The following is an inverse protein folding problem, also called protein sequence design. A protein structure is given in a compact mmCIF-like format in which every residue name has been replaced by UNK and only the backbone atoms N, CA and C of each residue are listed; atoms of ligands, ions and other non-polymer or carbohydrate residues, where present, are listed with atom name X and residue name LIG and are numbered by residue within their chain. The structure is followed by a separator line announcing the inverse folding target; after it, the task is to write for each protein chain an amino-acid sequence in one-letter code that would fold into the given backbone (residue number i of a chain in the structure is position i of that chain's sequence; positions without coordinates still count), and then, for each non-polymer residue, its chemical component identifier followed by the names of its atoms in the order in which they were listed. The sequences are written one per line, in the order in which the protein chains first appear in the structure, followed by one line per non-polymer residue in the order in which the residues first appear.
data_IF_043497326043
#
_entry.id   IF_043497326043
#
_cell.length_a   1.000
_cell.length_b   1.000
_cell.length_c   1.000
_cell.angle_alpha   90.00
_cell.angle_beta   90.00
_cell.angle_gamma   90.00
#
_symmetry.space_group_name_H-M   'P 1'
#
loop_
_entity.id
_entity.type
_entity.pdbx_description
1 polymer ?
#
# COMPACT_ATOMS: atom_id res chain seq x y z
N UNK A 1 6.26 -7.99 2.03
CA UNK A 1 5.54 -7.06 2.47
C UNK A 1 4.69 -6.05 1.44
N UNK A 2 3.50 -5.57 0.93
CA UNK A 2 3.30 -4.78 -0.57
C UNK A 2 2.45 -3.95 0.29
N UNK A 3 2.54 -3.03 -0.51
CA UNK A 3 1.94 -1.30 -0.49
C UNK A 3 1.08 -1.73 -1.63
N UNK A 4 -0.28 -1.55 -1.16
CA UNK A 4 -1.29 -1.99 -2.18
C UNK A 4 -1.46 -0.20 -2.81
N UNK A 5 -1.20 -0.05 -4.07
CA UNK A 5 -1.97 1.51 -4.39
C UNK A 5 -2.71 0.89 -5.54
N UNK A 6 -3.21 2.36 -6.01
CA UNK A 6 -4.10 2.49 -7.06
C UNK A 6 -4.13 3.65 -8.02
N UNK A 7 -3.98 3.76 -9.11
CA UNK A 7 -3.52 5.09 -9.69
C UNK A 7 -4.52 5.84 -9.40
N UNK A 8 -3.90 6.93 -9.38
CA UNK A 8 -4.98 8.20 -9.36
C UNK A 8 -5.70 8.73 -10.80
N UNK A 9 -7.20 9.04 -10.70
CA UNK A 9 -7.74 9.37 -11.54
C UNK A 9 -7.11 10.27 -12.42
N UNK A 10 -6.72 10.42 -14.11
CA UNK A 10 -5.83 10.92 -14.59
C UNK A 10 -6.20 12.55 -14.73
N UNK A 11 -7.55 13.05 -14.19
CA UNK A 11 -8.08 14.47 -14.37
C UNK A 11 -7.06 14.91 -13.08
N UNK A 12 -7.12 14.07 -12.05
CA UNK A 12 -6.37 14.82 -11.17
C UNK A 12 -4.96 14.88 -11.32
N UNK A 13 -4.28 14.11 -11.68
CA UNK A 13 -3.06 13.80 -12.45
C UNK A 13 -2.33 15.33 -12.97
N UNK A 14 -3.67 15.39 -14.82
CA UNK A 14 -3.72 16.41 -15.17
C UNK A 14 -3.48 17.55 -14.29
N UNK A 15 -4.62 17.87 -13.43
CA UNK A 15 -4.42 19.24 -12.49
C UNK A 15 -3.32 19.44 -11.54
N UNK A 16 -2.89 18.32 -11.06
CA UNK A 16 -1.80 18.58 -10.29
C UNK A 16 -0.64 19.41 -11.43
N UNK A 17 -0.50 19.17 -12.56
CA UNK A 17 0.52 18.72 -13.54
C UNK A 17 0.22 20.05 -14.02
N UNK A 18 -0.64 21.06 -14.03
CA UNK A 18 -1.25 22.60 -14.84
C UNK A 18 -0.21 23.28 -15.23
N UNK A 19 0.98 23.84 -13.96
CA UNK A 19 1.80 24.06 -14.03
C UNK A 19 3.27 23.76 -14.56
N UNK A 20 3.37 22.59 -15.26
CA UNK A 20 4.29 22.00 -15.56
C UNK A 20 4.28 21.52 -16.90
N UNK A 21 4.60 22.45 -17.69
CA UNK A 21 4.75 21.65 -19.32
C UNK A 21 6.33 20.09 -19.48
N UNK A 22 7.23 20.12 -18.35
CA UNK A 22 8.64 19.56 -18.66
C UNK A 22 8.44 18.40 -17.61
N UNK A 23 7.88 17.01 -17.50
CA UNK A 23 7.90 16.20 -16.40
C UNK A 23 8.75 14.90 -16.78
N UNK A 24 9.47 14.53 -15.93
CA UNK A 24 10.10 13.38 -15.41
C UNK A 24 9.33 12.56 -14.62
N UNK A 25 9.19 11.30 -15.19
CA UNK A 25 8.43 10.05 -14.97
C UNK A 25 9.01 9.19 -14.40
N UNK A 26 9.08 8.94 -13.00
CA UNK A 26 9.48 7.61 -11.82
C UNK A 26 8.54 6.45 -11.68
N UNK A 27 8.93 5.32 -11.42
CA UNK A 27 8.16 4.18 -11.53
C UNK A 27 8.63 3.62 -10.13
N UNK A 28 7.87 2.37 -10.18
CA UNK A 28 8.43 1.61 -8.89
C UNK A 28 8.81 -0.07 -9.58
N UNK A 29 9.16 -0.80 -9.25
CA UNK A 29 10.05 -1.96 -9.86
C UNK A 29 9.33 -3.26 -9.11
N UNK A 30 8.80 -2.96 -7.57
CA UNK A 30 8.25 -4.12 -6.85
C UNK A 30 7.07 -3.64 -6.57
N UNK A 31 6.30 -3.02 -5.68
CA UNK A 31 5.06 -3.07 -5.01
C UNK A 31 3.86 -2.09 -6.76
N UNK A 32 4.83 -1.54 -7.05
CA UNK A 32 3.77 -0.56 -7.48
C UNK A 32 3.70 -1.27 -9.24
N UNK A 33 4.40 -2.40 -9.58
CA UNK A 33 4.83 -3.17 -10.57
C UNK A 33 3.77 -4.60 -10.35
N UNK A 34 3.81 -5.07 -8.89
CA UNK A 34 3.02 -6.46 -8.70
C UNK A 34 1.36 -5.57 -8.91
N UNK A 35 1.23 -4.11 -8.35
CA UNK A 35 -0.20 -3.84 -8.17
C UNK A 35 -0.71 -3.42 -10.06
N UNK A 36 0.11 -3.43 -10.72
CA UNK A 36 0.07 -3.06 -12.07
C UNK A 36 -0.07 -1.53 -12.50
N UNK A 37 0.19 -0.55 -11.08
CA UNK A 37 -0.08 1.10 -11.00
C UNK A 37 0.99 1.99 -11.45
N UNK A 38 2.47 1.48 -11.58
CA UNK A 38 3.17 2.08 -11.81
C UNK A 38 4.55 1.53 -11.88
N UNK A 39 4.46 0.10 -12.69
CA UNK A 39 5.29 -0.25 -13.56
C UNK A 39 5.81 0.14 -14.65
N UNK A 40 6.67 -0.34 -15.79
CA UNK A 40 7.26 -0.17 -16.73
C UNK A 40 5.98 -0.23 -17.94
N UNK A 41 5.36 -0.77 -18.05
CA UNK A 41 3.77 -0.86 -18.48
C UNK A 41 2.75 0.85 -18.08
N UNK A 42 2.87 0.78 -16.87
CA UNK A 42 1.90 2.06 -16.50
C UNK A 42 2.92 3.14 -17.09
N UNK A 43 3.95 3.44 -16.78
CA UNK A 43 4.87 4.84 -16.90
C UNK A 43 4.83 4.73 -18.34
N UNK A 44 5.48 4.14 -19.08
CA UNK A 44 5.08 4.30 -20.77
C UNK A 44 3.62 4.54 -20.82
N UNK A 45 2.64 3.93 -20.66
CA UNK A 45 1.20 4.31 -20.70
C UNK A 45 0.89 5.64 -20.25
N UNK A 46 1.48 6.20 -18.92
CA UNK A 46 1.52 7.99 -18.47
C UNK A 46 2.38 8.72 -19.76
N UNK A 47 3.54 8.25 -19.86
CA UNK A 47 4.40 9.38 -20.76
C UNK A 47 3.43 9.07 -21.87
N UNK A 48 2.41 8.69 -22.68
CA UNK A 48 1.72 8.44 -24.46
C UNK A 48 0.27 9.25 -23.74
N UNK A 49 -0.16 9.25 -22.60
CA UNK A 49 -0.89 10.42 -22.01
C UNK A 49 -0.18 11.61 -21.85
N UNK A 50 0.58 11.99 -20.88
CA UNK A 50 1.08 13.18 -21.20
C UNK A 50 1.33 14.22 -22.63
N UNK A 51 1.88 13.40 -23.16
CA UNK A 51 2.47 13.61 -24.88
C UNK A 51 1.45 14.11 -25.83
N UNK A 52 -0.24 13.59 -25.37
CA UNK A 52 -1.48 13.99 -25.89
C UNK A 52 -1.88 15.35 -25.44
N UNK A 53 -1.70 15.40 -23.97
CA UNK A 53 -1.83 16.81 -23.71
C UNK A 53 -0.68 17.81 -23.59
N UNK A 54 0.05 17.78 -24.86
CA UNK A 54 1.28 18.19 -25.27
C UNK A 54 2.32 18.77 -24.53
N UNK A 55 2.35 17.59 -23.48
CA UNK A 55 3.40 18.15 -22.31
C UNK A 55 4.86 17.35 -22.92
N UNK A 56 6.03 17.52 -22.82
CA UNK A 56 6.93 17.32 -22.64
C UNK A 56 7.72 16.47 -21.72
N UNK A 57 7.25 15.07 -22.12
CA UNK A 57 8.22 13.99 -21.06
C UNK A 57 9.59 13.87 -21.31
N UNK A 58 10.66 14.79 -20.45
CA UNK A 58 12.15 14.39 -20.18
C UNK A 58 12.74 13.10 -20.26
N UNK A 59 12.12 12.22 -20.00
CA UNK A 59 12.34 11.16 -19.34
C UNK A 59 12.05 9.89 -18.89
N UNK A 60 12.02 8.75 -18.49
CA UNK A 60 11.50 7.83 -17.65
C UNK A 60 12.35 6.91 -16.74
N UNK A 61 12.16 6.73 -15.88
CA UNK A 61 12.79 5.41 -15.07
C UNK A 61 11.67 4.80 -14.43
N UNK A 62 12.20 3.58 -14.13
CA UNK A 62 11.21 2.35 -12.98
C UNK A 62 12.66 2.17 -12.11
N UNK A 63 12.31 2.57 -10.78
CA UNK A 63 13.22 2.43 -9.79
C UNK A 63 13.46 0.89 -9.42
N UNK A 64 14.20 -0.02 -8.88
CA UNK A 64 13.97 -1.50 -8.77
C UNK A 64 12.70 -1.47 -7.75
N UNK A 65 13.34 -0.46 -6.82
CA UNK A 65 12.84 -0.21 -5.28
C UNK A 65 12.82 1.21 -5.29
N UNK A 66 11.85 1.74 -5.33
CA UNK A 66 11.86 3.09 -4.96
C UNK A 66 12.19 3.89 -3.03
N UNK A 67 11.47 2.77 -2.57
CA UNK A 67 12.07 3.03 -1.08
C UNK A 67 12.92 3.16 -0.45
N UNK A 68 14.05 2.23 -0.84
CA UNK A 68 15.15 2.05 -0.64
C UNK A 68 16.73 2.89 -1.14
N UNK A 69 17.82 2.74 -1.13
CA UNK A 69 18.80 3.03 -1.66
C UNK A 69 19.13 3.32 -3.04
N UNK A 70 18.35 2.56 -3.59
CA UNK A 70 18.30 2.26 -5.30
C UNK A 70 17.54 3.57 -5.98
N UNK A 71 16.29 4.43 -4.94
CA UNK A 71 16.43 5.67 -5.31
C UNK A 71 17.85 6.68 -5.80
N UNK A 72 18.64 6.76 -4.96
CA UNK A 72 19.94 7.67 -4.97
C UNK A 72 20.32 7.70 -6.33
N UNK A 73 20.52 5.93 -6.34
CA UNK A 73 21.48 5.77 -7.81
C UNK A 73 20.75 6.19 -9.10
N UNK A 74 19.47 5.43 -9.05
CA UNK A 74 18.12 5.99 -10.23
C UNK A 74 18.11 7.81 -10.70
N UNK A 75 18.33 8.56 -9.39
CA UNK A 75 18.62 9.77 -9.23
C UNK A 75 19.63 10.55 -9.92
N UNK A 76 20.79 10.03 -9.70
CA UNK A 76 21.97 10.03 -10.53
C UNK A 76 21.82 9.85 -11.91
N UNK A 77 21.87 8.37 -12.16
CA UNK A 77 21.71 7.81 -13.37
C UNK A 77 20.89 8.82 -14.03
N UNK A 78 19.73 9.48 -14.05
CA UNK A 78 18.95 9.70 -14.88
C UNK A 78 18.63 11.93 -14.39
N UNK A 79 19.88 12.41 -14.07
CA UNK A 79 20.02 13.53 -13.40
C UNK A 79 20.01 14.60 -14.79
N UNK A 80 20.24 14.54 -15.81
CA UNK A 80 20.64 15.04 -16.80
C UNK A 80 18.80 15.35 -17.32
N UNK A 81 18.40 13.97 -17.22
CA UNK A 81 16.37 13.99 -17.83
C UNK A 81 15.86 14.89 -16.73
N UNK A 82 15.65 14.76 -15.40
CA UNK A 82 15.36 15.20 -14.23
C UNK A 82 15.77 16.92 -14.15
N UNK A 83 17.05 16.92 -14.57
CA UNK A 83 17.74 18.85 -14.31
C UNK A 83 16.27 19.84 -15.27
N UNK A 84 16.69 18.87 -16.55
CA UNK A 84 15.08 19.41 -17.51
C UNK A 84 13.94 19.68 -17.50
N UNK A 85 13.52 18.44 -16.68
CA UNK A 85 12.06 18.83 -16.05
C UNK A 85 11.38 19.69 -14.76
N UNK A 86 10.47 20.24 -15.32
CA UNK A 86 9.90 21.03 -14.23
C UNK A 86 9.46 20.19 -13.24
N UNK A 87 9.08 18.99 -13.32
CA UNK A 87 8.43 18.30 -11.86
C UNK A 87 8.39 17.09 -12.44
N UNK A 88 8.88 16.03 -11.04
CA UNK A 88 8.85 14.49 -11.15
C UNK A 88 7.38 13.90 -10.82
N UNK A 89 6.77 13.31 -11.94
CA UNK A 89 5.14 12.46 -11.25
C UNK A 89 6.04 11.34 -11.21
N UNK A 90 5.53 11.10 -9.77
CA UNK A 90 6.07 9.41 -9.20
C UNK A 90 5.26 8.31 -8.81
N UNK A 91 5.25 7.72 -9.75
CA UNK A 91 4.58 6.18 -10.00
C UNK A 91 4.71 5.09 -9.12
N UNK A 92 4.88 5.67 -7.50
CA UNK A 92 4.75 4.11 -6.72
C UNK A 92 4.23 5.04 -5.33
N UNK A 93 4.43 4.12 -4.70
CA UNK A 93 3.74 4.41 -3.06
C UNK A 93 4.15 5.32 -1.78
N UNK A 94 3.60 6.14 -0.87
CA UNK A 94 3.55 6.88 -0.31
C UNK A 94 5.23 6.86 -0.07
N UNK A 95 5.65 5.72 -0.35
CA UNK A 95 7.44 5.58 0.53
C UNK A 95 8.51 5.62 -0.34
N UNK A 96 7.91 5.76 -1.77
CA UNK A 96 8.64 5.58 -3.21
C UNK A 96 8.50 7.45 -3.15
N UNK A 97 7.24 7.67 -2.97
CA UNK A 97 7.21 9.74 -3.56
C UNK A 97 8.18 9.95 -1.96
N UNK A 98 7.91 9.86 -0.94
CA UNK A 98 9.08 10.38 -0.04
C UNK A 98 10.27 9.89 -0.23
N UNK A 99 10.75 9.37 -0.61
CA UNK A 99 12.26 8.65 -0.85
C UNK A 99 12.51 9.43 -1.88
N UNK A 100 11.66 9.40 -3.19
CA UNK A 100 12.49 10.71 -4.34
C UNK A 100 12.39 12.45 -4.03
N UNK A 101 11.75 12.79 -2.86
CA UNK A 101 11.53 13.97 -2.30
C UNK A 101 12.93 14.64 -1.65
N UNK A 102 13.30 13.44 -0.91
CA UNK A 102 14.90 13.37 -0.32
C UNK A 102 15.89 13.77 -1.14
N UNK A 103 16.00 13.43 -2.68
CA UNK A 103 16.78 13.61 -3.24
C UNK A 103 17.01 14.85 -4.87
N UNK A 104 16.11 15.64 -4.29
CA UNK A 104 15.92 16.42 -5.05
C UNK A 104 15.24 17.85 -4.69
N UNK A 105 15.33 18.67 -5.23
CA UNK A 105 14.62 20.42 -5.06
C UNK A 105 13.58 20.72 -5.67
N UNK A 106 12.97 19.44 -7.02
CA UNK A 106 12.42 19.93 -7.52
C UNK A 106 10.89 19.29 -7.31
N UNK A 107 9.70 19.72 -7.43
CA UNK A 107 8.46 19.79 -6.75
C UNK A 107 8.25 17.72 -7.38
N UNK A 108 7.79 17.32 -6.95
CA UNK A 108 7.40 15.87 -6.43
C UNK A 108 5.66 15.53 -6.75
N UNK A 109 5.18 15.13 -7.83
CA UNK A 109 3.86 14.64 -8.26
C UNK A 109 3.64 13.17 -7.51
N UNK A 110 2.92 13.04 -6.68
CA UNK A 110 2.27 11.79 -6.71
C UNK A 110 1.12 11.45 -7.58
N UNK A 111 0.92 10.07 -8.48
CA UNK A 111 0.62 9.77 -9.48
C UNK A 111 -0.63 8.56 -9.18
N UNK A 112 -0.07 8.00 -7.33
CA UNK A 112 -0.47 7.09 -6.86
C UNK A 112 -1.21 6.89 -5.53
N UNK A 113 -2.53 6.75 -5.29
CA UNK A 113 -3.12 6.82 -3.78
C UNK A 113 -2.33 4.74 -3.25
N UNK A 114 -1.82 5.27 -1.74
CA UNK A 114 -1.41 4.18 -0.99
C UNK A 114 -2.47 3.62 0.22
N UNK A 115 -3.33 2.46 -0.44
CA UNK A 115 -4.34 2.12 0.30
C UNK A 115 -4.31 1.22 1.52
N UNK A 116 -3.19 0.44 1.51
CA UNK A 116 -3.08 -0.12 2.68
C UNK A 116 -1.56 -1.57 2.44
N UNK A 117 -1.15 -1.84 3.29
CA UNK A 117 0.04 -2.99 3.53
C UNK A 117 -0.86 -3.98 3.43
N UNK A 118 -0.43 -5.39 2.36
CA UNK A 118 -1.31 -6.58 2.13
C UNK A 118 -0.28 -7.25 1.90
N UNK A 119 -1.19 -8.66 1.24
CA UNK A 119 -0.74 -9.62 0.63
C UNK A 119 -1.43 -10.35 -0.86
N UNK A 120 -0.95 -10.56 -1.63
CA UNK A 120 -2.03 -11.10 -2.82
C UNK A 120 -2.20 -12.90 -2.30
N UNK A 121 -3.34 -12.70 -2.05
CA UNK A 121 -3.83 -14.07 -1.85
C UNK A 121 -3.95 -14.74 -3.17
N UNK A 122 -4.35 -14.33 -4.37
CA UNK A 122 -4.39 -15.00 -6.02
C UNK A 122 -3.85 -13.52 -6.68
N UNK A 123 -3.54 -14.08 -8.16
CA UNK A 123 -3.09 -13.17 -8.74
C UNK A 123 -4.44 -12.11 -8.96
N UNK A 124 -3.98 -11.05 -8.50
CA UNK A 124 -4.89 -9.74 -9.12
C UNK A 124 -5.71 -9.36 -8.10
N UNK A 125 -5.37 -10.61 -7.06
CA UNK A 125 -6.51 -10.19 -5.70
C UNK A 125 -6.03 -10.08 -4.32
N UNK A 126 -5.79 -8.56 -3.96
CA UNK A 126 -5.27 -7.90 -2.93
C UNK A 126 -5.70 -7.90 -1.53
N UNK A 127 -5.21 -8.52 0.00
CA UNK A 127 -6.10 -8.28 0.98
C UNK A 127 -5.25 -7.63 2.16
N UNK A 128 -5.95 -6.77 3.02
CA UNK A 128 -5.28 -5.90 4.18
C UNK A 128 -5.14 -7.28 5.30
N UNK A 129 -4.18 -7.73 5.67
CA UNK A 129 -3.84 -8.74 6.86
C UNK A 129 -3.26 -8.16 7.90
N UNK A 130 -2.87 -6.86 7.97
CA UNK A 130 -2.24 -6.17 9.30
C UNK A 130 -3.14 -4.79 9.35
N UNK A 131 -3.11 -4.47 10.49
CA UNK A 131 -3.71 -2.75 10.73
C UNK A 131 -2.07 -1.91 11.24
N UNK A 132 -1.04 -2.66 11.47
CA UNK A 132 -0.07 -2.25 12.39
C UNK A 132 -0.37 -1.79 13.71
N UNK A 133 -1.10 -2.27 14.45
CA UNK A 133 -1.52 -1.65 15.65
C UNK A 133 -0.54 -1.61 16.55
N UNK A 134 0.80 -2.75 16.13
CA UNK A 134 2.05 -2.83 17.11
C UNK A 134 1.62 -3.65 18.21
N UNK A 135 0.17 -4.75 18.38
CA UNK A 135 -0.36 -5.20 19.56
C UNK A 135 -0.72 -6.61 18.80
N UNK A 136 0.42 -7.59 18.63
CA UNK A 136 -0.02 -8.90 17.81
C UNK A 136 -0.79 -9.63 18.45
N UNK A 137 -2.11 -10.41 17.92
CA UNK A 137 -3.07 -11.54 18.57
C UNK A 137 -2.77 -12.53 17.61
N UNK A 138 -1.74 -12.46 16.82
CA UNK A 138 -2.04 -13.81 15.61
C UNK A 138 -1.77 -15.05 15.80
N UNK A 139 -1.53 -15.12 16.62
CA UNK A 139 -0.57 -16.32 18.05
C UNK A 139 -1.55 -16.97 18.51
N UNK A 140 -3.12 -16.05 18.76
CA UNK A 140 -4.27 -16.66 19.45
C UNK A 140 -5.09 -16.73 18.72
N UNK A 141 -5.30 -16.02 17.33
CA UNK A 141 -6.39 -15.94 16.35
C UNK A 141 -6.04 -16.84 15.34
N UNK A 142 -5.50 -18.06 15.63
CA UNK A 142 -4.70 -18.94 14.30
C UNK A 142 -4.36 -18.03 13.14
N UNK A 143 -3.58 -17.14 13.27
CA UNK A 143 -2.91 -16.50 12.16
C UNK A 143 -3.86 -15.14 11.36
N UNK A 144 -5.06 -15.35 11.90
CA UNK A 144 -6.07 -14.78 11.08
C UNK A 144 -6.79 -13.03 12.16
N UNK A 145 -6.03 -11.87 11.43
CA UNK A 145 -6.13 -10.60 12.70
C UNK A 145 -7.73 -10.33 12.31
N UNK A 146 -8.47 -9.91 13.45
CA UNK A 146 -9.87 -9.67 13.83
C UNK A 146 -9.90 -8.71 13.40
N UNK A 147 -8.38 -7.51 13.56
CA UNK A 147 -9.16 -6.10 13.26
C UNK A 147 -9.13 -6.02 11.72
N UNK A 148 -8.78 -6.36 10.71
CA UNK A 148 -8.30 -6.50 9.60
C UNK A 148 -9.26 -6.99 9.04
N UNK A 149 -9.91 -8.62 9.40
CA UNK A 149 -10.63 -9.47 8.89
C UNK A 149 -12.41 -9.45 9.25
N UNK A 150 -12.29 -9.21 10.53
CA UNK A 150 -13.85 -8.51 11.30
C UNK A 150 -14.17 -7.12 10.41
N UNK A 151 -15.36 -6.94 9.63
CA UNK A 151 -15.81 -5.62 9.23
C UNK A 151 -16.21 -4.47 10.79
N UNK A 152 -16.23 -5.39 11.84
CA UNK A 152 -16.46 -4.15 13.24
C UNK A 152 -15.27 -4.41 13.93
N UNK A 153 -14.25 -5.44 13.73
CA UNK A 153 -12.78 -5.14 14.22
C UNK A 153 -12.82 -5.87 15.88
N UNK A 154 -13.93 -6.61 15.59
CA UNK A 154 -13.86 -7.63 17.23
C UNK A 154 -12.76 -8.18 17.77
N UNK A 155 -12.34 -7.54 18.95
CA UNK A 155 -10.96 -8.32 19.36
C UNK A 155 -11.12 -10.28 19.85
N UNK A 156 -12.66 -9.91 20.92
CA UNK A 156 -13.03 -11.12 21.78
C UNK A 156 -13.81 -11.68 21.51
N UNK A 157 -14.16 -12.17 19.86
CA UNK A 157 -15.43 -13.46 19.54
C UNK A 157 -16.25 -12.77 18.64
N UNK A 158 -17.42 -13.42 18.02
CA UNK A 158 -17.98 -13.29 17.69
C UNK A 158 -19.07 -12.25 17.88
N UNK A 159 -19.99 -11.27 16.79
CA UNK A 159 -20.98 -10.61 17.02
C UNK A 159 -21.91 -11.46 17.37
N UNK A 160 -22.45 -12.83 16.97
CA UNK A 160 -23.22 -13.44 16.54
C UNK A 160 -24.43 -13.30 15.88
N UNK A 161 -24.03 -11.79 14.53
CA UNK A 161 -24.70 -12.21 13.76
C UNK A 161 -24.42 -12.70 12.21
N UNK A 162 -23.10 -13.68 12.41
CA UNK A 162 -23.09 -14.64 11.12
C UNK A 162 -24.30 -15.73 10.59
N UNK A 163 -24.21 -15.57 9.12
CA UNK A 163 -25.27 -16.60 8.84
C UNK A 163 -24.36 -17.43 8.09
N UNK A 164 -24.89 -18.59 7.73
CA UNK A 164 -23.81 -19.86 7.11
C UNK A 164 -22.45 -19.50 6.98
N UNK A 165 -21.59 -19.27 8.13
CA UNK A 165 -20.10 -18.49 7.88
C UNK A 165 -20.21 -17.21 7.01
N UNK A 166 -21.27 -16.55 6.51
CA UNK A 166 -21.12 -15.08 6.16
C UNK A 166 -21.38 -13.95 6.86
N UNK A 167 -20.41 -13.10 7.00
CA UNK A 167 -20.34 -11.96 7.29
C UNK A 167 -21.82 -11.18 8.02
N UNK A 168 -22.52 -10.32 8.19
CA UNK A 168 -23.72 -9.70 8.49
C UNK A 168 -23.81 -8.45 8.22
N UNK A 169 -22.76 -8.19 8.00
CA UNK A 169 -21.97 -6.46 7.20
C UNK A 169 -21.69 -6.87 6.23
N UNK A 170 -21.04 -8.13 5.47
CA UNK A 170 -21.13 -7.93 4.44
C UNK A 170 -21.03 -9.60 3.49
N UNK A 171 -21.79 -9.74 3.29
CA UNK A 171 -22.63 -11.23 2.89
C UNK A 171 -21.98 -12.17 1.75
N UNK A 172 -20.91 -11.31 1.11
CA UNK A 172 -19.99 -11.41 0.11
C UNK A 172 -18.48 -12.58 1.04
N UNK A 173 -18.36 -11.82 2.11
CA UNK A 173 -17.33 -12.12 3.25
C UNK A 173 -17.12 -13.36 4.17
N UNK A 174 -16.62 -14.35 4.27
CA UNK A 174 -16.52 -15.11 5.36
C UNK A 174 -16.22 -14.17 6.88
N UNK A 175 -17.31 -15.01 7.77
CA UNK A 175 -17.08 -14.57 9.19
C UNK A 175 -15.78 -14.85 9.74
N UNK A 176 -15.05 -13.72 9.86
CA UNK A 176 -13.20 -13.59 10.57
C UNK A 176 -13.37 -14.62 11.53
N UNK A 177 -14.53 -14.11 12.32
CA UNK A 177 -14.47 -15.07 14.04
C UNK A 177 -15.16 -16.72 13.63
N UNK A 178 -15.53 -16.55 12.67
CA UNK A 178 -16.10 -18.20 11.72
C UNK A 178 -15.20 -19.18 11.18
N UNK A 179 -13.65 -18.37 10.69
CA UNK A 179 -12.48 -19.14 10.21
C UNK A 179 -11.90 -18.97 11.27
N UNK A 180 -11.65 -18.32 12.56
CA UNK A 180 -10.69 -18.33 13.30
C UNK A 180 -11.14 -19.66 14.23
N UNK A 181 -12.52 -19.71 14.39
CA UNK A 181 -13.05 -20.51 15.56
C UNK A 181 -12.88 -22.35 14.95
N UNK A 182 -12.82 -21.84 13.40
CA UNK A 182 -12.55 -23.42 12.29
C UNK A 182 -10.77 -23.89 12.36
N UNK A 183 -10.08 -22.91 12.31
CA UNK A 183 -8.81 -22.97 12.83
C UNK A 183 -8.43 -23.40 13.79
N UNK A 184 -8.87 -22.94 15.11
CA UNK A 184 -8.22 -23.18 16.49
C UNK A 184 -8.85 -24.75 16.64
N UNK A 185 -10.21 -24.86 16.03
CA UNK A 185 -10.72 -26.02 16.45
C UNK A 185 -9.60 -27.39 15.90
N UNK A 186 -8.84 -26.89 14.59
CA UNK A 186 -8.32 -28.07 14.01
C UNK A 186 -7.00 -28.84 14.44
N UNK A 187 -6.75 -27.14 15.38
CA UNK A 187 -5.28 -26.85 16.23
C UNK A 187 -5.20 -27.26 17.23
N UNK A 188 -6.77 -28.19 18.18
CA UNK A 188 -6.80 -28.18 19.16
C UNK A 188 -7.12 -27.32 20.55
N UNK A 189 -7.21 -26.14 19.87
CA UNK A 189 -6.85 -24.54 20.80
C UNK A 189 -7.95 -24.17 20.80
N UNK A 190 -8.92 -24.33 21.03
CA UNK A 190 -10.59 -23.64 20.85
C UNK A 190 -10.09 -22.78 22.56
N UNK A 191 -9.61 -23.16 23.80
CA UNK A 191 -9.41 -22.39 24.75
C UNK A 191 -9.08 -20.84 24.88
N UNK A 192 -8.28 -20.82 23.63
CA UNK A 192 -7.91 -19.77 23.08
C UNK A 192 -8.99 -18.46 23.08
N UNK A 193 -10.01 -19.15 22.95
CA UNK A 193 -11.65 -18.03 22.38
C UNK A 193 -11.81 -17.88 23.88
N UNK A 194 -11.39 -18.36 25.09
CA UNK A 194 -11.88 -17.40 25.85
C UNK A 194 -10.86 -17.00 26.96
N UNK A 195 -10.21 -16.62 26.42
CA UNK A 195 -9.15 -15.52 26.65
C UNK A 195 -9.60 -13.94 26.00
N UNK A 196 -9.36 -13.42 27.26
CA UNK A 196 -10.14 -11.98 27.21
C UNK A 196 -8.70 -11.21 26.99
N UNK A 197 -8.89 -10.05 25.77
CA UNK A 197 -7.78 -9.58 25.12
C UNK A 197 -8.50 -7.88 25.24
N UNK A 198 -7.57 -6.95 26.68
CA UNK A 198 -7.97 -5.83 26.40
C UNK A 198 -8.21 -4.99 25.31
N UNK A 199 -8.44 -3.67 25.60
CA UNK A 199 -9.02 -2.62 24.26
C UNK A 199 -7.20 -2.32 24.25
N UNK A 200 -7.15 -2.23 22.80
CA UNK A 200 -5.84 -2.29 22.28
C UNK A 200 -5.56 -0.69 22.38
N UNK A 201 -4.04 -0.48 23.12
CA UNK A 201 -3.36 0.66 23.48
C UNK A 201 -2.69 1.59 22.19
N UNK A 202 -3.55 2.24 21.97
CA UNK A 202 -3.23 3.00 20.44
C UNK A 202 -2.17 3.90 21.26
N UNK A 203 -1.79 4.00 22.66
CA UNK A 203 -0.11 4.92 22.65
C UNK A 203 0.86 4.18 21.57
N UNK A 204 0.94 2.96 21.20
CA UNK A 204 2.16 2.15 20.99
C UNK A 204 1.98 2.60 19.47
N UNK A 205 0.99 2.86 18.99
CA UNK A 205 0.62 3.48 17.63
C UNK A 205 0.63 4.80 17.46
N UNK A 206 0.96 5.72 18.54
CA UNK A 206 1.45 7.02 17.84
C UNK A 206 1.86 7.50 16.73
N UNK A 207 1.72 8.29 16.23
CA UNK A 207 2.68 8.99 14.92
C UNK A 207 3.30 10.14 15.39
N UNK A 208 4.29 10.75 14.98
CA UNK A 208 5.42 10.29 14.33
C UNK A 208 5.75 9.01 14.81
N UNK A 209 6.03 7.94 14.33
CA UNK A 209 6.74 6.51 14.77
C UNK A 209 8.44 6.74 14.03
N UNK A 210 8.87 6.06 15.37
CA UNK A 210 10.28 6.04 14.44
C UNK A 210 10.88 4.65 15.74
N UNK A 211 11.54 3.96 14.98
CA UNK A 211 12.76 2.53 15.64
C UNK A 211 13.86 2.85 15.24
N UNK A 212 14.50 2.76 16.34
CA UNK A 212 16.11 2.42 16.14
C UNK A 212 16.78 1.07 16.81
N UNK A 213 17.05 0.29 16.00
CA UNK A 213 17.90 -0.92 16.86
C UNK A 213 18.85 -0.68 17.71
N UNK A 214 19.01 -1.34 18.77
CA UNK A 214 19.99 -0.93 19.83
C UNK A 214 21.35 -1.50 19.09
#
# INVERSE_FOLDING_TARGET
MKSITKQKPFEEIRQKLQRYNRVFIMGCGTCATMTQTGGRDQVLAMQESLEKLEKTVTGWAVIPTACDEMTAVSMKENERSIRNAGCILVMACALGVHRVSLYTNKPVVPALDTLFIGVEEKPGFFREVCAQCGQCVLGETAGICPLTACNKGLLNGPCGGTNEGKCEVDKEKDCAWTLIYQRLKIQGRLDLMRQYHPPKNYQVALRPKTFKLG
#
